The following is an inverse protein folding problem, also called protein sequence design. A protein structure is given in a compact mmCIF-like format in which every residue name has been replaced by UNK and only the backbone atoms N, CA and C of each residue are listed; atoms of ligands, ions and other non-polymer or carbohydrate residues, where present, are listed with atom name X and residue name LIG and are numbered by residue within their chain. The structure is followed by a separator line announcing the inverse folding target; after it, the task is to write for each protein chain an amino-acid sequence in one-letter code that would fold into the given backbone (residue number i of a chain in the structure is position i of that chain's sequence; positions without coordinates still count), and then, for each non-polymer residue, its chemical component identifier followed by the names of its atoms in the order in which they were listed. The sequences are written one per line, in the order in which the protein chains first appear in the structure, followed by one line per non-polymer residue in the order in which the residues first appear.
data_IF_038247487096
#
_entry.id   IF_038247487096
#
_cell.length_a   1.000
_cell.length_b   1.000
_cell.length_c   1.000
_cell.angle_alpha   90.00
_cell.angle_beta   90.00
_cell.angle_gamma   90.00
#
_symmetry.space_group_name_H-M   'P 1'
#
loop_
_entity.id
_entity.type
_entity.pdbx_description
1 polymer ?
#
# COMPACT_ATOMS: atom_id res chain seq x y z
N UNK A 1 -2.72 16.40 -23.71
CA UNK A 1 -3.71 15.88 -22.18
C UNK A 1 -3.66 17.06 -22.03
N UNK A 2 -2.57 18.02 -21.34
CA UNK A 2 -2.54 19.14 -20.47
C UNK A 2 -3.69 19.63 -21.22
N UNK A 3 -3.68 20.48 -22.44
CA UNK A 3 -4.67 20.83 -23.19
C UNK A 3 -6.08 20.80 -22.34
N UNK A 4 -6.42 19.18 -23.10
CA UNK A 4 -7.69 18.61 -22.58
C UNK A 4 -8.18 19.00 -21.03
N UNK A 5 -7.46 18.76 -20.27
CA UNK A 5 -7.76 18.69 -18.59
C UNK A 5 -8.16 20.34 -18.47
N UNK A 6 -7.32 21.19 -18.95
CA UNK A 6 -7.88 22.83 -18.77
C UNK A 6 -8.53 23.16 -19.22
N UNK A 7 -8.77 22.63 -20.72
CA UNK A 7 -10.20 23.10 -21.29
C UNK A 7 -11.49 22.37 -20.71
N UNK A 8 -11.50 21.25 -20.35
CA UNK A 8 -12.58 20.68 -19.29
C UNK A 8 -12.84 21.25 -17.51
N UNK A 9 -11.41 22.32 -16.95
CA UNK A 9 -12.03 22.63 -15.86
C UNK A 9 -12.90 23.95 -16.22
N UNK A 10 -13.64 23.70 -15.20
CA UNK A 10 -15.04 24.75 -15.12
C UNK A 10 -14.48 25.86 -14.12
N UNK A 11 -14.92 27.24 -14.70
CA UNK A 11 -14.84 28.71 -13.33
C UNK A 11 -15.32 28.45 -12.38
N UNK A 12 -16.24 27.35 -11.80
CA UNK A 12 -16.90 27.55 -10.58
C UNK A 12 -15.92 26.35 -9.71
N UNK A 13 -15.08 25.53 -10.24
CA UNK A 13 -13.98 24.30 -9.17
C UNK A 13 -13.65 25.11 -8.37
N UNK A 14 -13.69 24.59 -7.44
CA UNK A 14 -12.92 25.41 -6.11
C UNK A 14 -11.39 23.94 -5.70
N UNK A 15 -11.73 22.54 -5.81
CA UNK A 15 -10.88 21.93 -5.87
C UNK A 15 -10.52 20.88 -6.81
N UNK A 16 -9.48 20.67 -7.48
CA UNK A 16 -9.22 19.60 -8.54
C UNK A 16 -8.21 18.48 -8.14
N UNK A 17 -8.76 17.78 -8.14
CA UNK A 17 -7.98 16.62 -8.14
C UNK A 17 -7.50 15.52 -9.36
N UNK A 18 -6.44 15.23 -9.31
CA UNK A 18 -5.83 14.14 -10.32
C UNK A 18 -5.22 13.28 -9.83
N UNK A 19 -5.55 12.08 -10.04
CA UNK A 19 -5.43 10.71 -9.31
C UNK A 19 -4.43 10.42 -11.05
N UNK A 20 -3.43 9.75 -10.79
CA UNK A 20 -2.36 9.21 -11.46
C UNK A 20 -0.99 8.32 -11.22
N UNK A 21 -0.78 7.53 -11.87
CA UNK A 21 0.49 7.01 -11.67
C UNK A 21 1.85 7.25 -13.00
N UNK A 22 1.12 8.56 -13.72
CA UNK A 22 2.01 8.98 -14.84
C UNK A 22 2.63 9.53 -14.31
N UNK A 23 3.67 10.27 -14.71
CA UNK A 23 5.01 11.62 -14.79
C UNK A 23 4.05 12.61 -15.64
N UNK A 24 4.31 14.12 -15.73
CA UNK A 24 4.00 15.11 -16.07
C UNK A 24 2.98 16.04 -15.60
N UNK A 25 2.78 15.86 -14.16
CA UNK A 25 1.55 16.40 -13.64
C UNK A 25 1.87 18.12 -13.67
N UNK A 26 3.20 18.89 -13.28
CA UNK A 26 3.45 19.73 -13.57
C UNK A 26 2.74 21.17 -14.45
N UNK A 27 2.65 20.74 -15.37
CA UNK A 27 2.30 21.40 -16.43
C UNK A 27 0.81 21.39 -16.28
N UNK A 28 -0.19 20.45 -15.71
CA UNK A 28 -0.94 21.03 -15.88
C UNK A 28 -1.81 21.52 -14.97
N UNK A 29 -1.17 21.33 -13.99
CA UNK A 29 -1.40 22.26 -12.55
C UNK A 29 -0.92 23.41 -12.30
N UNK A 30 -0.07 23.73 -13.23
CA UNK A 30 0.28 25.23 -13.57
C UNK A 30 -0.85 25.66 -14.43
N UNK A 31 -0.91 25.25 -15.29
CA UNK A 31 -1.60 25.98 -16.37
C UNK A 31 -3.02 25.97 -15.85
N UNK A 32 -4.03 24.87 -14.75
CA UNK A 32 -4.92 25.23 -14.42
C UNK A 32 -5.08 26.62 -13.41
N UNK A 33 -3.60 26.77 -12.17
CA UNK A 33 -3.41 27.95 -11.22
C UNK A 33 -3.13 28.90 -12.40
N UNK A 34 -2.89 28.96 -13.46
CA UNK A 34 -2.77 29.95 -14.51
C UNK A 34 -4.22 30.72 -14.76
N UNK A 35 -5.77 29.46 -15.00
CA UNK A 35 -6.54 29.82 -15.44
C UNK A 35 -7.32 30.36 -13.91
N UNK A 36 -7.47 29.50 -12.98
CA UNK A 36 -8.00 29.63 -12.04
C UNK A 36 -7.54 30.13 -10.32
N UNK A 37 -6.66 31.20 -10.55
CA UNK A 37 -5.65 30.99 -9.35
C UNK A 37 -6.32 30.91 -7.24
N UNK A 38 -7.01 30.56 -7.63
CA UNK A 38 -7.50 30.36 -6.24
C UNK A 38 -8.21 28.68 -6.34
N UNK A 39 -7.82 27.93 -7.27
CA UNK A 39 -8.45 26.43 -7.18
C UNK A 39 -7.51 25.53 -6.14
N UNK A 40 -8.00 24.78 -5.37
CA UNK A 40 -6.98 23.95 -4.61
C UNK A 40 -6.78 22.87 -5.89
N UNK A 41 -5.17 22.13 -5.89
CA UNK A 41 -5.07 21.58 -6.33
C UNK A 41 -4.09 20.28 -5.65
N UNK A 42 -4.54 18.68 -5.94
CA UNK A 42 -4.19 17.84 -5.23
C UNK A 42 -3.32 16.68 -6.33
N UNK A 43 -2.69 16.25 -5.80
CA UNK A 43 -2.45 15.07 -6.64
C UNK A 43 -2.42 14.07 -6.15
N UNK A 44 -3.14 12.75 -6.66
CA UNK A 44 -3.48 11.56 -5.67
C UNK A 44 -2.63 10.13 -6.09
N UNK A 45 -2.43 9.53 -5.05
CA UNK A 45 -2.19 8.08 -5.88
C UNK A 45 -0.21 8.07 -6.58
N UNK A 46 0.11 9.12 -6.52
CA UNK A 46 1.63 9.31 -6.86
C UNK A 46 2.82 8.65 -6.74
N UNK A 47 2.30 7.28 -6.06
CA UNK A 47 3.03 6.14 -5.49
C UNK A 47 3.75 5.58 -6.55
N UNK A 48 3.09 5.18 -7.13
CA UNK A 48 4.00 4.49 -8.50
C UNK A 48 4.34 5.03 -9.67
N UNK A 49 5.21 6.81 -8.70
CA UNK A 49 6.08 7.17 -9.77
C UNK A 49 7.47 6.87 -9.22
N UNK A 50 8.20 7.09 -10.11
CA UNK A 50 9.91 6.91 -9.73
C UNK A 50 9.89 8.04 -8.36
N UNK A 51 10.97 7.41 -7.74
CA UNK A 51 11.25 8.22 -6.48
C UNK A 51 11.85 10.04 -6.97
N UNK A 52 11.96 10.11 -7.80
CA UNK A 52 12.83 11.10 -8.74
C UNK A 52 11.62 11.64 -9.12
N UNK A 53 10.39 11.30 -9.64
CA UNK A 53 9.34 11.98 -10.16
C UNK A 53 8.34 12.27 -8.55
N UNK A 54 8.15 11.55 -8.22
CA UNK A 54 7.72 11.89 -6.53
C UNK A 54 8.29 13.36 -5.85
N UNK A 55 9.67 13.22 -6.17
CA UNK A 55 10.51 14.12 -5.37
C UNK A 55 10.17 15.69 -5.98
N UNK A 56 10.02 15.59 -7.87
CA UNK A 56 9.53 16.61 -8.23
C UNK A 56 8.62 17.00 -8.50
N UNK A 57 7.61 16.08 -8.14
CA UNK A 57 6.02 16.26 -8.18
C UNK A 57 5.79 17.68 -6.70
N UNK A 58 6.80 16.66 -5.61
CA UNK A 58 6.63 17.08 -3.83
C UNK A 58 7.09 18.72 -4.38
N UNK A 59 7.92 19.04 -4.88
CA UNK A 59 8.43 20.47 -5.23
C UNK A 59 7.82 21.52 -6.25
N UNK A 60 6.70 20.77 -6.77
CA UNK A 60 5.94 22.04 -7.76
C UNK A 60 4.93 22.72 -6.69
N UNK A 61 5.16 24.54 -7.12
CA UNK A 61 4.05 25.15 -5.84
C UNK A 61 3.04 25.21 -6.51
N UNK A 62 2.40 24.49 -7.74
CA UNK A 62 1.38 24.37 -8.21
C UNK A 62 0.59 23.55 -7.45
N UNK A 63 1.01 22.12 -6.68
CA UNK A 63 0.00 21.40 -6.09
C UNK A 63 0.45 21.63 -4.64
N UNK A 64 -0.68 22.08 -4.47
CA UNK A 64 -1.68 22.39 -2.95
C UNK A 64 -1.38 21.23 -1.95
N UNK A 65 -1.42 19.93 -2.25
CA UNK A 65 -1.72 18.63 -1.69
C UNK A 65 -1.51 17.47 -2.22
N UNK A 66 -0.57 16.94 -1.89
CA UNK A 66 0.14 15.61 -2.55
C UNK A 66 -0.23 14.25 -1.75
N UNK A 67 -0.97 13.24 -1.89
CA UNK A 67 -1.06 11.98 -1.29
C UNK A 67 -0.03 11.26 -2.00
N UNK A 68 1.38 10.81 -1.50
CA UNK A 68 1.97 9.69 -1.80
C UNK A 68 1.71 8.26 -1.33
N UNK A 69 1.34 7.36 -2.51
CA UNK A 69 1.43 5.84 -1.59
C UNK A 69 2.80 5.16 -1.24
N UNK A 70 2.77 4.90 -0.25
CA UNK A 70 4.58 4.11 0.21
C UNK A 70 4.49 3.21 -0.74
N UNK A 71 5.77 2.71 -1.68
CA UNK A 71 6.19 1.89 -2.63
C UNK A 71 6.48 0.73 -1.61
N UNK A 72 6.73 0.95 -0.74
CA UNK A 72 8.28 0.12 0.36
C UNK A 72 6.90 -1.29 1.25
N UNK A 73 6.53 -2.04 0.19
CA UNK A 73 6.14 -2.94 0.70
C UNK A 73 6.40 -4.05 1.07
N UNK A 74 7.55 -4.03 1.05
CA UNK A 74 8.52 -5.53 2.11
C UNK A 74 8.65 -4.60 3.65
N UNK A 75 8.75 -3.63 3.67
CA UNK A 75 9.19 -2.64 4.95
C UNK A 75 7.63 -2.98 5.41
N UNK A 76 6.71 -2.50 5.12
CA UNK A 76 5.34 -2.65 5.31
C UNK A 76 5.12 -4.18 5.90
N UNK A 77 4.86 -5.13 5.15
CA UNK A 77 4.96 -6.43 5.23
C UNK A 77 5.72 -7.05 6.56
N UNK A 78 6.89 -6.36 6.60
CA UNK A 78 7.81 -6.83 7.86
C UNK A 78 7.29 -6.30 9.07
N UNK A 79 6.39 -4.55 9.35
CA UNK A 79 6.06 -4.04 10.21
C UNK A 79 4.65 -5.62 10.92
N UNK A 80 4.07 -5.37 10.02
CA UNK A 80 3.08 -6.71 9.51
C UNK A 80 3.58 -7.89 10.14
N UNK A 81 4.46 -8.50 9.73
CA UNK A 81 5.03 -9.61 10.12
C UNK A 81 5.28 -9.83 12.26
N UNK A 82 6.12 -8.25 12.11
CA UNK A 82 6.32 -7.86 13.95
C UNK A 82 5.04 -8.28 14.66
N UNK A 83 3.78 -7.67 14.12
CA UNK A 83 2.35 -7.88 14.94
C UNK A 83 2.05 -9.25 14.57
N UNK A 84 1.95 -9.91 13.95
CA UNK A 84 1.95 -11.84 13.90
C UNK A 84 3.06 -12.47 14.35
N UNK A 85 3.56 -11.90 15.55
CA UNK A 85 4.71 -12.53 15.98
C UNK A 85 5.75 -13.00 15.57
N UNK A 86 6.20 -12.37 13.80
CA UNK A 86 7.33 -13.16 13.48
C UNK A 86 8.63 -13.15 13.94
N UNK A 87 9.70 -14.02 13.94
CA UNK A 87 10.96 -14.02 14.25
C UNK A 87 12.36 -14.25 13.42
N UNK A 88 11.71 -14.11 12.24
CA UNK A 88 12.19 -14.40 10.86
C UNK A 88 11.67 -13.88 9.75
N UNK A 89 11.98 -13.28 8.49
CA UNK A 89 11.28 -12.76 7.34
C UNK A 89 12.12 -12.78 6.51
N UNK A 90 11.11 -13.97 5.54
CA UNK A 90 12.09 -14.59 3.79
C UNK A 90 11.40 -13.63 3.21
N UNK A 91 12.06 -12.49 2.49
CA UNK A 91 12.33 -11.80 1.34
C UNK A 91 11.86 -12.29 -0.35
N UNK A 92 11.19 -12.43 -0.46
CA UNK A 92 11.15 -13.51 -2.40
C UNK A 92 11.04 -11.95 -3.36
N UNK A 93 12.56 -12.34 -3.93
CA UNK A 93 12.50 -11.53 -5.21
C UNK A 93 12.79 -12.34 -6.38
N UNK A 94 12.26 -12.17 -7.70
CA UNK A 94 12.57 -12.59 -8.84
C UNK A 94 14.38 -11.89 -8.85
N UNK A 95 14.98 -13.01 -9.98
CA UNK A 95 16.13 -12.89 -10.53
C UNK A 95 16.04 -11.39 -11.28
N UNK A 96 15.34 -11.05 -12.17
CA UNK A 96 15.24 -10.38 -12.97
C UNK A 96 14.56 -8.94 -12.16
N UNK A 97 14.48 -9.08 -11.14
CA UNK A 97 13.60 -7.59 -10.38
C UNK A 97 14.60 -7.35 -9.53
N UNK A 98 15.43 -7.90 -8.50
CA UNK A 98 16.78 -7.88 -7.26
C UNK A 98 17.21 -6.67 -7.60
N UNK A 99 18.21 -6.47 -8.70
CA UNK A 99 18.46 -5.29 -9.56
C UNK A 99 17.76 -4.16 -9.40
N UNK A 100 16.74 -4.02 -9.97
CA UNK A 100 15.87 -2.69 -10.15
C UNK A 100 15.89 -2.32 -8.91
N UNK A 101 16.14 -0.61 -9.14
CA UNK A 101 16.65 0.49 -8.03
C UNK A 101 15.64 0.23 -6.70
N UNK A 102 13.29 0.40 -7.44
CA UNK A 102 12.95 0.11 -6.14
C UNK A 102 12.37 -1.03 -5.64
N UNK A 103 13.52 -2.28 -5.95
CA UNK A 103 13.40 -3.45 -5.38
C UNK A 103 14.66 -3.34 -3.94
N UNK A 104 15.94 -3.08 -4.46
CA UNK A 104 16.94 -2.46 -3.56
C UNK A 104 16.61 -1.25 -3.02
N UNK A 105 15.59 -0.34 -2.95
CA UNK A 105 14.93 0.46 -2.28
C UNK A 105 14.64 -0.38 -1.24
N UNK A 106 13.53 -0.83 -1.61
CA UNK A 106 12.36 -1.94 -0.83
C UNK A 106 13.17 -2.53 0.35
N UNK A 107 13.92 -3.72 -0.06
CA UNK A 107 15.05 -4.52 0.50
C UNK A 107 15.72 -3.79 1.47
N UNK A 108 16.13 -2.53 1.46
CA UNK A 108 17.22 -1.61 2.23
C UNK A 108 16.57 -1.13 3.03
N UNK A 109 14.58 -0.72 2.97
CA UNK A 109 14.20 -0.11 4.08
C UNK A 109 13.32 -1.50 5.08
N UNK A 110 13.33 -2.85 4.32
CA UNK A 110 12.87 -3.86 5.45
C UNK A 110 13.78 -4.19 6.08
N UNK A 111 15.12 -4.56 5.44
CA UNK A 111 15.96 -4.59 6.12
C UNK A 111 16.12 -4.27 7.17
N UNK A 112 16.25 -2.40 7.48
CA UNK A 112 16.66 -1.82 8.30
C UNK A 112 15.53 -1.64 9.65
N UNK A 113 14.32 -1.99 8.73
CA UNK A 113 13.38 -2.23 9.67
C UNK A 113 13.09 -3.67 10.84
N UNK A 114 13.54 -4.66 10.12
CA UNK A 114 14.29 -6.11 10.78
C UNK A 114 15.21 -5.69 11.86
N UNK A 115 16.37 -5.01 11.88
CA UNK A 115 17.19 -4.75 12.47
C UNK A 115 16.47 -3.76 14.01
N UNK A 116 15.80 -2.78 13.66
CA UNK A 116 14.96 -2.35 14.49
C UNK A 116 14.43 -2.95 15.51
N UNK A 117 12.82 -4.48 14.65
CA UNK A 117 12.45 -4.84 15.38
C UNK A 117 13.36 -6.47 15.74
N UNK A 118 14.65 -6.49 15.66
CA UNK A 118 15.08 -7.91 16.43
C UNK A 118 14.79 -8.69 15.28
N UNK A 119 14.11 -8.83 13.67
CA UNK A 119 13.42 -10.01 13.10
C UNK A 119 14.89 -10.18 12.17
N UNK A 120 14.82 -11.90 12.26
CA UNK A 120 16.01 -12.60 11.10
C UNK A 120 15.51 -12.06 10.09
N UNK A 121 16.48 -11.42 9.18
CA UNK A 121 15.83 -10.79 7.44
C UNK A 121 17.18 -12.35 6.65
N UNK A 122 16.17 -12.64 5.35
CA UNK A 122 16.41 -13.25 4.71
C UNK A 122 16.31 -12.60 3.13
N UNK A 123 16.66 -12.41 1.93
CA UNK A 123 16.46 -12.17 0.79
C UNK A 123 16.65 -13.38 -0.21
N UNK A 124 16.03 -13.88 -0.60
CA UNK A 124 15.58 -15.49 -1.73
C UNK A 124 15.71 -14.55 -2.76
N UNK A 125 16.82 -14.82 -3.69
CA UNK A 125 16.31 -14.79 -5.21
C UNK A 125 16.25 -16.07 -5.74
N UNK A 126 14.88 -15.96 -6.18
CA UNK A 126 13.93 -17.05 -7.01
C UNK A 126 14.22 -16.90 -8.35
N UNK A 127 13.97 -18.18 -9.36
CA UNK A 127 14.02 -18.06 -10.66
C UNK A 127 12.08 -18.45 -10.60
N UNK A 128 12.53 -18.88 -11.83
CA UNK A 128 10.99 -19.85 -12.33
C UNK A 128 10.90 -21.43 -11.89
N UNK A 129 11.86 -22.05 -11.23
CA UNK A 129 11.99 -22.69 -10.41
C UNK A 129 12.15 -22.65 -8.87
N UNK A 130 11.21 -23.37 -8.10
CA UNK A 130 10.83 -22.96 -6.01
C UNK A 130 11.26 -23.97 -6.00
N UNK A 131 11.79 -25.17 -6.18
CA UNK A 131 11.70 -26.56 -5.50
C UNK A 131 13.15 -26.24 -4.79
N UNK A 132 14.42 -25.89 -4.98
CA UNK A 132 15.13 -25.74 -4.01
C UNK A 132 15.18 -25.19 -2.43
N UNK A 133 13.89 -23.83 -2.84
CA UNK A 133 13.71 -23.01 -1.94
C UNK A 133 12.26 -24.25 -0.72
N UNK A 134 11.28 -24.37 -1.53
CA UNK A 134 10.94 -25.61 -0.92
C UNK A 134 11.65 -26.34 -0.09
N UNK A 135 12.50 -27.02 -0.68
CA UNK A 135 13.45 -27.93 0.04
C UNK A 135 13.65 -27.44 1.33
N UNK A 136 14.03 -25.53 1.18
CA UNK A 136 14.82 -25.29 2.47
C UNK A 136 13.90 -25.20 3.45
N UNK A 137 12.58 -25.15 3.10
CA UNK A 137 11.18 -24.44 4.18
C UNK A 137 11.03 -25.71 4.47
N UNK A 138 10.78 -26.53 4.01
CA UNK A 138 10.63 -28.17 4.53
C UNK A 138 11.36 -28.95 4.99
N UNK A 139 12.50 -28.27 4.98
CA UNK A 139 13.74 -28.78 6.22
C UNK A 139 13.64 -28.12 7.38
N UNK A 140 12.75 -26.73 7.71
CA UNK A 140 12.58 -25.82 8.92
C UNK A 140 11.75 -26.90 9.86
N UNK A 141 11.88 -27.42 10.93
CA UNK A 141 10.89 -27.35 12.43
C UNK A 141 9.90 -26.94 12.10
N UNK A 142 8.83 -27.44 13.13
CA UNK A 142 7.68 -26.65 12.96
C UNK A 142 7.63 -25.19 13.47
N UNK A 143 8.00 -25.30 14.71
CA UNK A 143 8.57 -24.26 15.64
C UNK A 143 9.11 -22.98 14.85
N UNK A 144 10.06 -23.52 14.24
CA UNK A 144 10.55 -22.43 13.37
C UNK A 144 9.67 -21.57 11.90
N UNK A 145 8.97 -22.99 11.38
CA UNK A 145 7.86 -22.77 11.05
C UNK A 145 7.18 -21.36 11.00
N UNK A 146 6.35 -21.94 12.14
CA UNK A 146 5.19 -20.90 12.56
C UNK A 146 5.80 -19.64 13.37
N UNK A 147 7.15 -19.27 12.77
CA UNK A 147 7.59 -18.02 13.52
C UNK A 147 8.25 -17.29 12.10
N UNK A 148 8.39 -17.77 10.91
CA UNK A 148 9.05 -17.57 9.86
C UNK A 148 7.70 -17.11 8.75
N UNK A 149 7.95 -15.73 9.05
CA UNK A 149 7.00 -14.71 7.63
C UNK A 149 7.51 -15.08 6.14
N UNK A 150 6.89 -15.02 5.55
CA UNK A 150 7.55 -15.01 3.67
C UNK A 150 6.56 -14.21 3.09
N UNK A 151 7.60 -12.86 2.68
CA UNK A 151 7.00 -11.94 1.84
C UNK A 151 7.47 -12.41 0.14
N UNK A 152 6.87 -12.43 -1.10
CA UNK A 152 6.68 -12.02 -2.05
C UNK A 152 6.70 -10.44 -2.30
N UNK A 153 7.50 -9.70 -3.39
CA UNK A 153 7.59 -8.89 -3.80
C UNK A 153 7.47 -8.96 -5.36
N UNK A 154 6.95 -9.96 -5.54
CA UNK A 154 6.46 -10.51 -7.25
C UNK A 154 5.50 -11.58 -6.64
N UNK A 155 4.78 -10.87 -7.98
CA UNK A 155 2.89 -11.61 -7.44
C UNK A 155 3.05 -13.16 -8.45
N UNK A 156 3.91 -13.42 -9.25
CA UNK A 156 4.23 -14.37 -9.63
C UNK A 156 4.51 -15.62 -8.69
N UNK A 157 4.86 -15.24 -6.90
CA UNK A 157 5.23 -16.04 -6.06
C UNK A 157 4.22 -15.82 -5.02
N UNK A 158 2.83 -15.57 -5.48
CA UNK A 158 1.98 -15.24 -4.31
C UNK A 158 1.01 -17.01 -4.40
N UNK A 159 1.03 -18.01 -5.46
CA UNK A 159 0.70 -18.96 -4.92
C UNK A 159 1.39 -19.87 -4.39
N UNK A 160 2.78 -20.13 -4.30
CA UNK A 160 3.72 -20.66 -3.46
C UNK A 160 3.78 -19.94 -2.02
N UNK A 161 3.27 -18.94 -1.62
CA UNK A 161 3.35 -18.31 -0.52
C UNK A 161 2.08 -18.80 0.11
N UNK A 162 0.53 -18.86 -0.46
CA UNK A 162 -0.65 -19.85 0.07
C UNK A 162 -0.49 -20.66 0.12
N UNK A 163 0.17 -21.60 -0.65
CA UNK A 163 0.22 -22.77 -0.43
C UNK A 163 1.32 -23.01 1.21
N UNK A 164 2.52 -22.42 1.00
CA UNK A 164 3.22 -22.50 2.31
C UNK A 164 2.84 -21.84 3.76
N UNK A 165 1.75 -21.03 3.82
CA UNK A 165 0.58 -20.72 4.89
C UNK A 165 -0.16 -21.98 4.80
N UNK A 166 -1.15 -22.64 4.29
CA UNK A 166 -1.78 -23.10 4.41
C UNK A 166 -1.49 -24.51 5.07
N UNK A 167 -0.11 -25.25 4.31
CA UNK A 167 0.52 -26.68 4.50
C UNK A 167 1.12 -26.80 5.36
N UNK A 168 2.55 -25.32 5.43
CA UNK A 168 3.84 -25.58 6.08
C UNK A 168 3.51 -24.75 7.59
N UNK A 169 2.09 -23.58 7.81
CA UNK A 169 2.09 -22.90 8.76
C UNK A 169 2.96 -21.55 8.62
N UNK A 170 3.73 -21.32 7.91
CA UNK A 170 4.38 -20.10 7.69
C UNK A 170 3.52 -18.98 7.98
N UNK A 171 3.81 -17.34 8.46
CA UNK A 171 3.36 -16.27 8.27
C UNK A 171 3.32 -15.62 7.17
N UNK A 172 2.23 -15.62 6.51
CA UNK A 172 2.21 -14.37 5.07
C UNK A 172 1.77 -13.42 5.25
N UNK A 173 2.12 -11.95 5.88
CA UNK A 173 2.36 -10.89 6.31
C UNK A 173 1.75 -9.62 5.29
N UNK A 174 1.64 -10.21 3.95
CA UNK A 174 0.94 -9.40 2.89
C UNK A 174 0.60 -10.09 1.85
N UNK A 175 -0.51 -10.22 1.62
CA UNK A 175 -1.18 -10.81 0.69
C UNK A 175 -2.05 -9.57 -0.40
N UNK A 176 -1.44 -9.20 -1.25
CA UNK A 176 -1.90 -7.74 -2.36
C UNK A 176 -3.14 -8.48 -3.18
N UNK A 177 -4.03 -7.11 -2.66
CA UNK A 177 -5.54 -7.19 -3.12
C UNK A 177 -5.96 -7.54 -4.27
N UNK A 178 -7.22 -7.74 -4.49
CA UNK A 178 -8.22 -8.10 -5.61
C UNK A 178 -7.86 -9.08 -6.27
N UNK A 179 -6.70 -9.18 -6.96
CA UNK A 179 -6.44 -10.79 -7.95
C UNK A 179 -5.61 -11.43 -7.19
N UNK A 180 -5.13 -11.22 -5.94
CA UNK A 180 -4.93 -12.61 -5.08
C UNK A 180 -6.30 -12.87 -3.85
N UNK A 181 -7.42 -12.43 -3.82
CA UNK A 181 -8.30 -12.16 -3.10
C UNK A 181 -9.45 -13.29 -3.96
N UNK A 182 -9.26 -13.97 -5.14
CA UNK A 182 -9.79 -15.06 -5.78
C UNK A 182 -8.52 -16.39 -5.68
N UNK A 183 -7.48 -15.59 -5.71
CA UNK A 183 -6.52 -17.37 -5.63
C UNK A 183 -6.93 -17.68 -3.79
N UNK A 184 -7.03 -16.69 -3.21
CA UNK A 184 -7.56 -16.91 -1.73
C UNK A 184 -8.16 -17.61 -1.55
N UNK A 185 -9.50 -16.87 -1.90
CA UNK A 185 -10.97 -18.01 -2.11
C UNK A 185 -10.84 -19.24 -2.46
N UNK A 186 -9.87 -19.73 -3.63
CA UNK A 186 -9.58 -21.09 -4.07
C UNK A 186 -9.12 -21.81 -3.08
N UNK A 187 -7.70 -21.29 -2.78
CA UNK A 187 -7.38 -22.14 -1.57
C UNK A 187 -7.84 -22.31 -0.59
N UNK A 188 -8.39 -21.54 -0.23
CA UNK A 188 -9.40 -21.46 1.33
C UNK A 188 -10.56 -22.52 0.92
N UNK A 189 -11.33 -22.69 -0.10
CA UNK A 189 -12.86 -23.63 -0.86
C UNK A 189 -13.48 -22.36 0.18
N UNK A 190 -13.35 -20.91 0.05
CA UNK A 190 -14.96 -20.38 0.09
C UNK A 190 -15.30 -19.64 -1.10
N UNK A 191 -16.65 -19.08 -1.05
CA UNK A 191 -16.82 -18.31 -2.58
C UNK A 191 -15.63 -16.93 -2.47
N UNK A 192 -15.85 -16.60 -4.19
CA UNK A 192 -14.96 -15.28 -4.35
C UNK A 192 -15.84 -13.95 -3.94
N UNK A 193 -14.93 -13.14 -3.78
CA UNK A 193 -15.52 -11.71 -3.10
C UNK A 193 -16.54 -11.33 -3.74
N UNK A 194 -17.19 -11.21 -4.98
CA UNK A 194 -17.98 -10.71 -5.14
C UNK A 194 -19.39 -11.67 -5.20
N UNK A 195 -18.82 -12.48 -4.60
CA UNK A 195 -20.63 -13.26 -4.31
C UNK A 195 -20.43 -13.17 -2.64
N UNK A 196 -20.04 -12.56 -1.85
CA UNK A 196 -20.38 -12.01 -1.02
C UNK A 196 -21.37 -10.31 -1.03
N UNK A 197 -22.23 -9.64 0.18
CA UNK A 197 -22.59 -8.77 0.37
C UNK A 197 -21.69 -7.27 0.17
N UNK A 198 -20.81 -7.91 1.07
CA UNK A 198 -19.67 -6.91 1.70
C UNK A 198 -18.71 -7.49 1.42
N UNK A 199 -17.31 -6.56 1.82
CA UNK A 199 -16.08 -6.96 1.93
C UNK A 199 -15.72 -7.72 3.22
N UNK A 200 -16.23 -7.26 4.21
CA UNK A 200 -16.46 -7.42 5.43
C UNK A 200 -16.67 -8.81 5.95
N UNK A 201 -17.85 -9.39 4.96
CA UNK A 201 -18.64 -10.86 4.86
C UNK A 201 -17.47 -11.60 4.45
N UNK A 202 -16.88 -11.28 3.36
CA UNK A 202 -15.74 -12.05 2.68
C UNK A 202 -14.49 -12.02 4.21
N UNK A 203 -14.42 -11.22 4.35
CA UNK A 203 -13.00 -10.85 5.95
C UNK A 203 -13.17 -12.10 7.13
N UNK A 204 -14.45 -12.27 7.30
CA UNK A 204 -15.06 -12.90 8.28
C UNK A 204 -15.42 -14.53 7.81
N UNK A 205 -15.53 -14.82 6.10
CA UNK A 205 -15.29 -16.15 5.95
C UNK A 205 -13.61 -16.54 6.08
N UNK A 206 -13.39 -15.58 5.43
CA UNK A 206 -11.61 -15.81 5.60
C UNK A 206 -10.69 -16.18 7.25
N UNK A 207 -11.23 -15.71 7.95
CA UNK A 207 -11.11 -15.44 9.26
C UNK A 207 -11.33 -16.76 10.17
N UNK A 208 -12.77 -17.37 9.64
CA UNK A 208 -13.76 -18.27 10.36
C UNK A 208 -12.89 -19.78 9.53
N UNK A 209 -12.54 -19.88 8.31
CA UNK A 209 -11.67 -20.91 7.74
C UNK A 209 -10.27 -21.09 7.98
N UNK A 210 -9.39 -19.88 7.82
CA UNK A 210 -8.15 -19.89 8.84
C UNK A 210 -8.32 -20.41 9.91
N UNK A 211 -9.30 -20.16 11.04
CA UNK A 211 -9.39 -20.14 12.48
C UNK A 211 -9.80 -22.07 12.59
N UNK A 212 -10.42 -22.51 11.74
CA UNK A 212 -11.00 -23.77 11.53
C UNK A 212 -9.42 -24.81 11.67
N UNK A 213 -8.64 -24.44 10.47
CA UNK A 213 -7.48 -24.71 10.33
C UNK A 213 -6.21 -24.23 10.86
N UNK A 214 -6.24 -23.93 12.36
CA UNK A 214 -5.35 -23.38 13.00
C UNK A 214 -4.32 -22.69 12.75
N UNK A 215 -4.89 -21.63 11.62
CA UNK A 215 -3.67 -20.17 10.90
C UNK A 215 -4.70 -18.97 11.64
N UNK A 216 -5.27 -18.88 12.54
CA UNK A 216 -5.24 -17.57 13.05
C UNK A 216 -4.17 -16.60 12.98
N UNK A 217 -4.15 -15.76 13.02
CA UNK A 217 -3.03 -14.79 13.16
C UNK A 217 -1.50 -14.84 11.74
N UNK A 218 -1.77 -15.80 11.00
CA UNK A 218 -0.87 -16.08 9.59
C UNK A 218 -0.67 -15.84 8.56
N UNK A 219 -2.31 -14.84 8.34
CA UNK A 219 -2.58 -14.75 7.08
C UNK A 219 -2.34 -12.79 7.27
N UNK A 220 -2.09 -12.10 6.50
CA UNK A 220 -2.57 -10.40 6.65
C UNK A 220 -2.34 -9.85 5.18
N UNK A 221 -3.54 -9.13 4.67
CA UNK A 221 -3.53 -8.57 3.38
C UNK A 221 -4.14 -7.03 3.57
N UNK A 222 -3.82 -6.21 2.11
CA UNK A 222 -4.28 -5.03 2.21
C UNK A 222 -5.59 -5.29 1.72
N UNK A 223 -6.88 -4.72 2.09
CA UNK A 223 -8.18 -5.40 1.93
C UNK A 223 -8.60 -4.59 0.86
N UNK A 224 -8.07 -3.56 0.03
CA UNK A 224 -8.45 -2.64 -0.63
C UNK A 224 -7.83 -1.96 -1.22
N UNK A 225 -8.26 -1.79 -2.49
CA UNK A 225 -7.44 -0.38 -3.67
C UNK A 225 -6.80 0.46 -3.53
N UNK A 226 -5.56 0.54 -3.71
CA UNK A 226 -4.64 1.44 -2.70
C UNK A 226 -5.37 3.02 -3.41
N UNK A 227 -5.80 3.20 -4.69
CA UNK A 227 -6.44 3.99 -5.35
C UNK A 227 -7.70 4.45 -5.11
N UNK A 228 -8.70 4.13 -4.33
CA UNK A 228 -10.02 3.54 -4.01
C UNK A 228 -10.01 4.43 -3.02
N UNK A 229 -8.75 4.05 -1.95
CA UNK A 229 -8.62 4.30 -0.45
C UNK A 229 -7.97 6.04 -0.40
N UNK A 230 -7.02 6.19 -1.25
CA UNK A 230 -6.61 7.85 -1.67
C UNK A 230 -7.72 8.55 -2.39
N UNK A 231 -8.77 8.33 -3.35
CA UNK A 231 -9.55 8.50 -3.49
C UNK A 231 -10.70 9.01 -2.62
N UNK A 232 -10.71 8.10 -1.95
CA UNK A 232 -11.79 8.80 -0.45
C UNK A 232 -11.40 9.36 0.65
N UNK A 233 -10.00 9.31 0.87
CA UNK A 233 -9.40 10.23 1.26
C UNK A 233 -9.53 11.51 0.75
N UNK A 234 -9.24 11.78 -0.10
CA UNK A 234 -9.16 12.93 -0.92
C UNK A 234 -10.59 13.77 -0.87
N UNK A 235 -11.45 13.22 -1.25
CA UNK A 235 -13.10 13.44 -1.10
C UNK A 235 -13.46 13.97 0.46
N UNK A 236 -13.26 13.13 0.92
CA UNK A 236 -13.62 13.44 2.65
C UNK A 236 -12.62 14.88 3.14
N UNK A 237 -11.55 14.85 2.40
CA UNK A 237 -10.64 15.95 2.60
C UNK A 237 -11.15 17.79 1.91
N UNK A 238 -11.41 16.67 0.64
CA UNK A 238 -12.03 18.42 -0.30
C UNK A 238 -13.26 18.58 0.40
N UNK A 239 -14.22 17.87 0.89
CA UNK A 239 -15.71 17.92 1.29
C UNK A 239 -15.05 19.04 2.85
N UNK A 240 -14.77 18.21 3.48
CA UNK A 240 -14.64 19.14 4.93
C UNK A 240 -14.29 20.80 4.48
N UNK A 241 -13.18 20.82 4.05
CA UNK A 241 -12.55 22.09 3.23
C UNK A 241 -13.61 23.35 2.83
N UNK A 242 -14.80 22.50 1.76
CA UNK A 242 -15.42 23.11 1.30
C UNK A 242 -16.83 23.06 2.36
N UNK A 243 -17.09 22.53 2.94
CA UNK A 243 -17.98 22.86 4.03
C UNK A 243 -18.00 23.73 5.53
N UNK A 244 -16.52 23.40 5.46
CA UNK A 244 -15.70 25.11 6.65
C UNK A 244 -15.01 25.92 5.99
N UNK A 245 -15.09 26.21 4.37
CA UNK A 245 -14.41 26.96 4.46
C UNK A 245 -13.07 27.02 4.97
N UNK A 246 -12.56 26.09 5.03
CA UNK A 246 -11.28 26.50 5.24
C UNK A 246 -9.84 26.81 4.14
N UNK A 247 -9.33 27.40 4.66
CA UNK A 247 -8.03 28.02 3.74
C UNK A 247 -7.10 26.86 4.06
N UNK A 248 -6.24 27.02 3.32
CA UNK A 248 -5.10 26.05 2.73
C UNK A 248 -4.10 25.64 4.06
N UNK A 249 -3.99 26.61 4.66
CA UNK A 249 -2.74 27.31 5.74
C UNK A 249 -2.99 26.08 6.99
N UNK A 250 -4.30 25.92 6.97
CA UNK A 250 -5.43 25.47 7.99
C UNK A 250 -5.34 23.56 7.78
N UNK A 251 -5.55 23.67 6.63
CA UNK A 251 -5.46 22.20 6.15
C UNK A 251 -3.62 21.45 6.31
N UNK A 252 -2.77 22.01 6.17
CA UNK A 252 -1.46 22.18 6.10
C UNK A 252 -0.94 21.74 7.95
N UNK A 253 -1.54 22.69 8.54
CA UNK A 253 -0.70 22.38 9.82
C UNK A 253 -1.56 21.14 10.55
N UNK A 254 -2.96 20.89 10.02
CA UNK A 254 -3.45 19.79 10.67
C UNK A 254 -3.59 18.28 10.42
N UNK A 255 -2.64 17.81 10.87
CA UNK A 255 -2.55 16.24 10.64
C UNK A 255 -4.00 15.72 11.20
N UNK A 256 -4.97 16.34 11.74
CA UNK A 256 -6.06 16.12 12.34
C UNK A 256 -7.43 15.79 11.01
N UNK A 257 -6.90 16.69 10.49
CA UNK A 257 -8.01 16.67 9.05
C UNK A 257 -7.66 15.13 8.57
N UNK A 258 -6.56 14.57 8.11
CA UNK A 258 -6.05 12.90 7.24
C UNK A 258 -6.53 12.22 8.31
N UNK A 259 -6.26 12.32 9.58
CA UNK A 259 -6.55 11.08 10.81
C UNK A 259 -8.40 11.59 10.63
N UNK A 260 -8.97 12.31 11.00
CA UNK A 260 -10.28 12.13 10.88
C UNK A 260 -10.51 11.85 9.37
N UNK A 261 -10.49 11.79 8.51
CA UNK A 261 -10.79 11.16 7.14
C UNK A 261 -10.55 9.43 7.77
N UNK A 262 -9.48 9.19 7.98
CA UNK A 262 -9.27 7.87 8.13
C UNK A 262 -9.85 6.70 9.41
N UNK A 263 -10.42 7.85 10.02
CA UNK A 263 -11.56 7.44 11.18
C UNK A 263 -12.82 7.21 10.65
N UNK A 264 -13.08 8.47 9.97
CA UNK A 264 -14.33 8.27 9.35
C UNK A 264 -14.66 6.93 8.56
N UNK A 265 -13.67 6.70 7.19
CA UNK A 265 -13.87 5.82 6.47
C UNK A 265 -13.22 4.63 6.99
N UNK A 266 -13.25 4.54 8.61
CA UNK A 266 -12.44 3.36 9.05
C UNK A 266 -11.66 2.72 8.49
N UNK A 267 -10.29 3.28 7.58
CA UNK A 267 -9.01 2.60 7.36
C UNK A 267 -7.92 2.84 7.97
N UNK A 268 -7.20 1.56 7.98
CA UNK A 268 -6.10 1.84 9.00
C UNK A 268 -5.01 2.05 7.96
N UNK A 269 -4.98 3.39 8.28
CA UNK A 269 -3.51 4.04 7.54
C UNK A 269 -2.93 5.17 8.34
N UNK A 270 -1.54 4.97 7.82
CA UNK A 270 -0.80 5.93 8.69
C UNK A 270 -0.26 7.02 8.00
N UNK A 271 -0.10 8.17 8.29
CA UNK A 271 0.64 9.06 7.82
C UNK A 271 1.51 9.61 7.87
N UNK A 272 2.71 9.64 7.18
CA UNK A 272 4.19 10.06 7.75
C UNK A 272 4.17 11.84 6.67
N UNK A 273 5.30 12.74 7.27
CA UNK A 273 5.30 13.44 6.34
C UNK A 273 6.10 13.11 5.02
N UNK A 274 6.18 13.51 3.90
CA UNK A 274 7.03 13.64 2.82
C UNK A 274 7.46 14.17 2.51
N UNK A 275 9.39 14.19 3.11
CA UNK A 275 10.38 14.69 2.99
C UNK A 275 10.48 16.50 3.57
N UNK A 276 11.53 16.99 2.60
CA UNK A 276 10.82 18.47 3.04
C UNK A 276 10.13 18.91 1.53
N UNK A 277 8.91 19.27 1.90
CA UNK A 277 7.96 19.28 0.17
C UNK A 277 7.71 20.64 0.77
N UNK A 278 7.35 21.45 -0.54
CA UNK A 278 6.43 22.72 -0.40
C UNK A 278 5.08 21.81 -0.55
N UNK A 279 4.41 22.66 0.23
CA UNK A 279 2.55 22.09 0.39
C UNK A 279 2.83 20.85 1.23
N UNK A 280 1.77 20.10 1.07
CA UNK A 280 1.10 19.18 2.08
C UNK A 280 1.31 17.75 1.70
N UNK A 281 2.42 17.29 1.30
CA UNK A 281 2.71 15.84 0.86
C UNK A 281 2.79 15.27 2.02
N UNK A 282 2.09 13.96 2.33
CA UNK A 282 1.78 13.14 3.10
C UNK A 282 2.30 11.58 2.23
N UNK A 283 3.15 10.79 2.53
CA UNK A 283 3.02 9.47 2.60
C UNK A 283 2.18 9.03 3.25
N UNK A 284 1.64 7.91 2.49
CA UNK A 284 0.17 7.03 3.09
C UNK A 284 0.99 6.08 3.01
N UNK A 285 0.86 4.82 4.43
CA UNK A 285 1.21 3.31 4.30
C UNK A 285 0.05 3.07 4.81
N UNK A 286 -0.35 1.52 4.39
CA UNK A 286 -1.44 0.42 4.33
C UNK A 286 -0.96 -0.16 5.30
N UNK A 287 -1.87 -0.31 6.90
CA UNK A 287 -1.88 -1.30 7.01
C UNK A 287 -2.36 -2.08 6.63
N UNK A 288 -2.07 -3.38 7.06
CA UNK A 288 -2.73 -4.67 6.57
C UNK A 288 -3.48 -5.35 7.62
N UNK A 289 -4.29 -5.98 6.88
CA UNK A 289 -5.58 -6.35 7.43
C UNK A 289 -4.71 -8.00 7.98
N UNK A 290 -4.75 -8.01 9.34
CA UNK A 290 -4.67 -9.85 9.93
C UNK A 290 -5.83 -10.72 10.23
N UNK A 291 -5.57 -11.38 9.62
CA UNK A 291 -6.96 -12.73 9.52
C UNK A 291 -6.87 -13.52 10.85
#
# INVERSE_FOLDING_TARGET
YVKRIVNAVDKNIKVLVIATNKSGLEPVFKSVKTKLPGVVTVANGIGELSSVDKYLVAKDKNIDIGLVVSDYLGRESLITAKEMSAKSFIYLVSKENISKREYVEDINKARLAALKYQIDFTVEEVGDNLDDLQKKLDAMNEATRSTTAIYSADRLYSDFCLDNLIKNKFILPNINSLNDGDLLAKKLDIKTMEKFKSREDFDKAVSKVLASRGLSNKLAGISESRNAVTSEIVIEVANYMYEKNFNLEECYTNTSLLNRANTNLNLGLNFDSFGIAYGYFRELSFLSRIY
#
